data_IF_914304168461
#
_entry.id   IF_914304168461
#
_cell.length_a   1.000
_cell.length_b   1.000
_cell.length_c   1.000
_cell.angle_alpha   90.00
_cell.angle_beta   90.00
_cell.angle_gamma   90.00
#
_symmetry.space_group_name_H-M   'P 1'
#
loop_
_entity.id
_entity.type
_entity.pdbx_description
1 polymer ?
#
# COMPACT_ATOMS: atom_id res chain seq x y z
N UNK A 1 2.59 -15.62 -11.07
CA UNK A 1 3.29 -14.40 -10.77
C UNK A 1 4.24 -14.38 -10.73
N UNK A 2 5.86 -13.55 -12.01
CA UNK A 2 7.03 -13.41 -11.78
C UNK A 2 7.54 -12.12 -10.26
N UNK A 3 8.85 -12.50 -9.93
CA UNK A 3 9.16 -11.73 -8.06
C UNK A 3 10.37 -11.13 -8.64
N UNK A 4 10.47 -10.32 -9.49
CA UNK A 4 11.93 -9.55 -9.33
C UNK A 4 13.19 -9.73 -7.95
N UNK A 5 14.03 -10.24 -8.42
CA UNK A 5 15.08 -10.66 -7.31
C UNK A 5 15.32 -9.17 -6.17
N UNK A 6 15.00 -8.02 -6.67
CA UNK A 6 15.30 -6.65 -6.09
C UNK A 6 14.28 -6.96 -4.60
N UNK A 7 13.33 -7.68 -4.31
CA UNK A 7 12.27 -7.47 -3.49
C UNK A 7 13.18 -8.09 -2.02
N UNK A 8 14.33 -8.61 -2.26
CA UNK A 8 14.79 -9.96 -1.16
C UNK A 8 16.54 -9.38 -0.96
N UNK A 9 16.53 -8.19 -1.28
CA UNK A 9 17.56 -7.76 -1.06
C UNK A 9 17.30 -5.64 -0.72
N UNK A 10 16.10 -5.39 -1.22
CA UNK A 10 15.57 -4.13 -0.92
C UNK A 10 15.47 -3.87 0.75
N UNK A 11 16.02 -2.87 0.99
CA UNK A 11 15.42 -2.31 2.48
C UNK A 11 14.43 -1.06 2.58
N UNK A 12 14.01 -1.18 4.04
CA UNK A 12 12.93 -0.48 4.45
C UNK A 12 12.99 -0.03 6.21
N UNK A 13 12.53 0.81 6.57
CA UNK A 13 12.24 1.32 7.71
C UNK A 13 11.71 0.48 8.03
N UNK A 14 12.05 0.10 9.71
CA UNK A 14 11.76 -0.98 10.30
C UNK A 14 9.86 -0.96 10.24
N UNK A 15 9.10 -0.09 10.16
CA UNK A 15 7.85 -0.18 10.08
C UNK A 15 7.29 1.29 9.18
N UNK A 16 6.40 1.69 8.21
CA UNK A 16 5.86 2.69 8.00
C UNK A 16 5.35 3.42 9.24
N UNK A 17 6.21 4.57 9.38
CA UNK A 17 6.18 5.87 10.26
C UNK A 17 5.43 7.22 9.86
N UNK A 18 4.38 7.36 10.06
CA UNK A 18 3.38 8.07 9.48
C UNK A 18 3.43 9.34 10.09
N UNK A 19 4.05 9.38 11.53
CA UNK A 19 4.48 10.61 12.41
C UNK A 19 5.47 11.54 11.38
N UNK A 20 6.92 10.66 10.76
CA UNK A 20 8.10 10.96 10.52
C UNK A 20 7.41 12.11 9.32
N UNK A 21 7.06 10.62 8.04
CA UNK A 21 6.30 10.80 6.78
C UNK A 21 5.56 11.62 6.48
N UNK A 22 4.35 11.65 7.29
CA UNK A 22 3.45 12.81 7.13
C UNK A 22 2.70 12.15 6.67
N UNK A 23 2.68 10.87 5.87
CA UNK A 23 1.54 10.33 4.94
C UNK A 23 1.49 10.30 3.61
N UNK A 24 3.04 11.06 3.59
CA UNK A 24 3.56 11.28 1.82
C UNK A 24 2.85 10.32 0.88
N UNK A 25 2.98 8.75 0.96
CA UNK A 25 2.58 8.17 0.41
C UNK A 25 1.13 8.59 -0.26
N UNK A 26 -0.59 9.34 0.12
CA UNK A 26 -1.43 9.61 0.31
C UNK A 26 -1.38 11.30 -0.49
N UNK A 27 -0.30 11.47 -1.11
CA UNK A 27 -0.26 12.96 -1.26
C UNK A 27 -0.82 13.35 -2.92
N UNK A 28 -0.43 12.27 -3.67
CA UNK A 28 -0.93 12.04 -4.76
C UNK A 28 -1.99 10.80 -5.81
N UNK A 29 -2.71 10.59 -4.40
CA UNK A 29 -3.49 9.39 -4.94
C UNK A 29 -3.14 8.12 -5.11
N UNK A 30 -4.09 7.38 -5.86
CA UNK A 30 -3.57 6.00 -6.26
C UNK A 30 -4.39 5.67 -7.12
N UNK A 31 -3.84 4.58 -8.21
CA UNK A 31 -4.29 4.00 -9.39
C UNK A 31 -4.73 2.85 -8.79
N UNK A 32 -6.37 2.21 -8.47
CA UNK A 32 -7.17 1.43 -7.84
C UNK A 32 -8.02 0.62 -9.06
N UNK A 33 -7.85 -0.49 -8.36
CA UNK A 33 -8.74 -1.21 -9.60
C UNK A 33 -10.42 -0.87 -8.90
N UNK A 34 -10.93 -1.10 -11.11
CA UNK A 34 -12.14 -0.57 -10.68
C UNK A 34 -12.76 -1.41 -9.71
N UNK A 35 -13.21 -2.63 -9.54
CA UNK A 35 -13.94 -3.81 -8.88
C UNK A 35 -13.69 -3.19 -6.96
N UNK A 36 -12.50 -2.36 -6.93
CA UNK A 36 -12.13 -1.83 -5.48
C UNK A 36 -12.72 -0.17 -5.32
N UNK A 37 -13.11 0.02 -6.39
CA UNK A 37 -14.05 1.41 -6.69
C UNK A 37 -15.07 1.21 -6.08
N UNK A 38 -15.97 -0.21 -6.74
CA UNK A 38 -17.46 -0.48 -6.59
C UNK A 38 -17.80 -0.85 -5.34
N UNK A 39 -16.55 -1.47 -4.81
CA UNK A 39 -16.56 -1.79 -2.93
C UNK A 39 -16.72 -0.24 -1.93
N UNK A 40 -15.77 0.81 -2.49
CA UNK A 40 -15.60 1.84 -1.61
C UNK A 40 -16.46 2.56 -1.91
N UNK A 41 -17.51 2.83 -3.24
CA UNK A 41 -18.88 3.57 -3.61
C UNK A 41 -19.70 2.74 -2.62
N UNK A 42 -19.80 1.52 -3.09
CA UNK A 42 -20.69 0.92 -2.15
C UNK A 42 -21.30 1.35 -0.35
N UNK A 43 -20.23 0.80 0.24
CA UNK A 43 -19.65 1.85 1.65
C UNK A 43 -19.49 2.80 1.86
N UNK A 44 -19.86 3.64 1.12
CA UNK A 44 -18.94 5.29 0.97
C UNK A 44 -19.82 5.90 2.26
N UNK A 45 -20.86 5.60 3.36
CA UNK A 45 -21.41 6.28 4.20
C UNK A 45 -20.20 5.76 5.54
N UNK A 46 -19.89 4.54 5.23
CA UNK A 46 -18.43 4.30 6.50
C UNK A 46 -17.65 5.18 6.50
N UNK A 47 -17.57 5.76 5.29
CA UNK A 47 -15.93 6.53 5.69
C UNK A 47 -15.76 8.06 5.04
N UNK A 48 -17.37 8.42 4.93
CA UNK A 48 -18.01 9.72 5.51
C UNK A 48 -17.78 10.41 6.53
N UNK A 49 -17.68 10.06 7.72
CA UNK A 49 -17.10 10.67 8.76
C UNK A 49 -15.55 10.88 9.15
N UNK A 50 -15.04 9.94 8.31
CA UNK A 50 -13.63 10.03 8.64
C UNK A 50 -12.70 10.79 7.34
N UNK A 51 -13.33 10.96 6.23
CA UNK A 51 -12.86 11.87 4.81
C UNK A 51 -12.75 13.40 5.24
N UNK A 52 -12.13 14.01 4.76
CA UNK A 52 -12.01 15.76 4.49
C UNK A 52 -13.27 16.34 4.25
N UNK A 53 -13.45 17.10 5.16
CA UNK A 53 -15.18 18.27 4.31
C UNK A 53 -14.81 18.22 2.97
N UNK A 54 -14.20 18.79 2.60
CA UNK A 54 -13.64 19.07 0.87
C UNK A 54 -13.38 17.68 0.50
N UNK A 55 -13.65 16.63 1.01
CA UNK A 55 -13.39 15.05 0.16
C UNK A 55 -15.10 14.33 0.56
N UNK A 56 -15.97 15.73 1.11
CA UNK A 56 -17.21 14.41 1.51
C UNK A 56 -18.28 14.10 0.65
N UNK A 57 -18.23 14.23 -0.95
CA UNK A 57 -18.83 14.33 -2.08
C UNK A 57 -18.54 12.77 -2.95
N UNK A 58 -18.83 11.61 -2.61
CA UNK A 58 -18.58 10.37 -3.51
C UNK A 58 -18.39 10.64 -4.49
N UNK A 59 -19.09 11.33 -5.36
CA UNK A 59 -19.44 11.27 -6.66
C UNK A 59 -18.11 12.13 -7.16
N UNK A 60 -16.90 12.70 -6.24
CA UNK A 60 -15.93 12.97 -6.81
C UNK A 60 -14.84 11.74 -6.64
N UNK A 61 -15.01 11.05 -5.65
CA UNK A 61 -13.74 10.07 -5.10
C UNK A 61 -13.10 9.71 -6.11
N UNK A 62 -13.32 9.67 -7.38
CA UNK A 62 -12.97 8.90 -8.25
C UNK A 62 -12.94 9.73 -9.90
N UNK A 63 -11.41 9.47 -10.83
CA UNK A 63 -11.06 9.99 -11.46
C UNK A 63 -11.65 9.45 -12.87
N UNK A 64 -10.28 9.69 -13.91
CA UNK A 64 -10.03 8.51 -15.08
C UNK A 64 -10.27 7.36 -14.97
N UNK A 65 -10.10 6.32 -15.58
CA UNK A 65 -9.82 5.23 -16.26
C UNK A 65 -9.04 4.87 -17.09
N UNK A 66 -7.89 3.89 -16.85
CA UNK A 66 -6.82 3.34 -17.40
C UNK A 66 -6.93 1.76 -17.79
N UNK A 67 -6.81 0.98 -18.86
CA UNK A 67 -6.06 -0.34 -18.70
C UNK A 67 -5.28 -0.49 -18.17
N UNK A 68 -5.47 -1.75 -17.41
CA UNK A 68 -3.91 -2.12 -16.69
C UNK A 68 -4.35 -3.72 -15.89
N UNK A 69 -3.11 -4.32 -16.80
CA UNK A 69 -3.21 -5.42 -17.01
C UNK A 69 -2.76 -6.21 -15.19
N UNK A 70 -1.90 -5.18 -14.16
CA UNK A 70 -1.73 -5.40 -13.12
C UNK A 70 -3.23 -4.97 -11.90
N UNK A 71 -3.84 -4.58 -12.71
CA UNK A 71 -5.29 -4.34 -11.52
C UNK A 71 -6.23 -5.92 -12.14
N UNK A 72 -6.34 -6.54 -10.87
CA UNK A 72 -7.18 -7.87 -11.11
C UNK A 72 -8.78 -7.68 -12.27
N UNK A 73 -9.38 -6.64 -12.55
CA UNK A 73 -10.62 -6.18 -13.66
C UNK A 73 -9.84 -6.26 -14.50
N UNK A 74 -8.36 -6.01 -15.06
CA UNK A 74 -8.07 -5.35 -16.09
C UNK A 74 -8.13 -3.74 -16.61
N UNK A 75 -8.71 -3.26 -15.10
CA UNK A 75 -9.14 -1.91 -15.61
C UNK A 75 -8.41 -0.66 -13.82
N UNK A 76 -7.51 -0.21 -13.94
CA UNK A 76 -7.46 0.69 -12.80
C UNK A 76 -8.14 1.89 -13.43
N UNK A 77 -8.78 2.87 -11.85
CA UNK A 77 -9.54 4.15 -11.69
C UNK A 77 -8.65 4.80 -10.66
N UNK A 78 -8.01 6.19 -10.87
CA UNK A 78 -7.39 6.72 -10.00
C UNK A 78 -8.51 7.54 -9.19
N UNK A 79 -8.12 7.57 -7.98
CA UNK A 79 -8.72 8.08 -6.67
C UNK A 79 -8.03 9.87 -6.83
N UNK A 80 -9.37 10.75 -7.10
CA UNK A 80 -9.03 11.80 -6.95
C UNK A 80 -8.12 12.69 -6.23
N UNK A 81 -7.29 13.82 -6.27
CA UNK A 81 -7.00 14.37 -5.56
C UNK A 81 -7.63 15.95 -5.35
N UNK A 82 -8.19 15.84 -3.67
CA UNK A 82 -8.59 17.55 -3.20
C UNK A 82 -7.58 18.27 -2.53
N UNK A 83 -7.53 19.12 -2.96
CA UNK A 83 -6.18 19.72 -2.39
C UNK A 83 -4.70 19.51 -2.69
N UNK A 84 -3.62 19.19 -1.88
CA UNK A 84 -2.67 18.58 -1.83
C UNK A 84 -2.58 16.95 -1.51
N UNK A 85 -3.91 16.36 -1.62
CA UNK A 85 -3.69 15.07 -1.04
C UNK A 85 -4.81 14.35 -1.68
N UNK A 86 -4.54 12.81 -1.80
CA UNK A 86 -5.73 11.81 -2.07
C UNK A 86 -7.33 12.61 -1.32
N UNK A 87 -8.43 12.12 -2.02
CA UNK A 87 -9.92 12.11 -1.33
C UNK A 87 -9.81 11.60 0.10
N UNK A 88 -9.09 10.06 0.29
CA UNK A 88 -9.19 9.36 1.33
C UNK A 88 -8.28 9.73 2.22
N UNK A 89 -7.34 10.60 2.25
CA UNK A 89 -6.24 11.21 3.30
C UNK A 89 -6.60 11.65 4.56
N UNK A 90 -6.22 11.28 5.46
CA UNK A 90 -7.05 11.80 6.86
C UNK A 90 -5.38 11.93 7.79
N UNK A 91 -5.81 13.06 8.75
CA UNK A 91 -4.56 14.40 9.17
C UNK A 91 -4.04 13.26 9.76
N UNK A 92 -4.77 12.58 10.57
CA UNK A 92 -4.37 12.15 11.93
C UNK A 92 -4.04 10.46 11.82
N UNK A 93 -4.26 9.70 10.85
CA UNK A 93 -4.36 8.42 10.63
C UNK A 93 -3.59 7.92 8.84
N UNK A 94 -3.58 9.14 8.27
CA UNK A 94 -2.89 8.79 7.05
C UNK A 94 -4.07 8.05 6.11
N UNK A 95 -5.08 7.07 6.34
CA UNK A 95 -6.22 6.61 5.21
C UNK A 95 -7.54 6.36 6.06
N UNK A 96 -8.50 7.44 5.70
CA UNK A 96 -9.44 7.59 6.11
C UNK A 96 -10.87 6.06 5.49
N UNK A 97 -9.91 4.93 4.79
CA UNK A 97 -10.42 3.95 4.62
C UNK A 97 -10.33 2.82 5.61
N UNK A 98 -8.81 2.72 5.84
CA UNK A 98 -8.45 2.17 6.82
C UNK A 98 -8.89 2.69 8.06
N UNK A 99 -9.26 3.65 8.29
CA UNK A 99 -9.53 4.71 9.96
C UNK A 99 -10.96 3.78 9.87
N UNK A 100 -11.84 3.80 9.37
CA UNK A 100 -13.23 3.54 9.27
C UNK A 100 -13.26 2.15 9.35
N UNK A 101 -12.30 1.44 8.92
CA UNK A 101 -12.75 -0.39 8.83
C UNK A 101 -12.37 -0.44 10.14
N UNK A 102 -10.66 0.28 10.92
CA UNK A 102 -10.77 -0.43 12.69
C UNK A 102 -11.54 -0.45 13.51
N UNK A 103 -12.05 1.24 12.92
CA UNK A 103 -13.16 1.50 13.78
C UNK A 103 -14.24 0.87 13.97
N UNK A 104 -14.52 0.62 12.68
CA UNK A 104 -16.19 -0.58 12.55
C UNK A 104 -15.59 -1.59 13.03
N UNK A 105 -14.45 -2.34 13.69
CA UNK A 105 -14.46 -3.60 14.56
C UNK A 105 -14.07 -4.76 12.74
N UNK A 106 -13.60 -4.50 11.68
CA UNK A 106 -12.91 -4.68 10.72
C UNK A 106 -11.63 -5.12 10.36
N UNK A 107 -11.05 -5.39 9.65
CA UNK A 107 -9.83 -5.76 9.35
C UNK A 107 -9.28 -4.30 8.39
N UNK A 108 -7.99 -4.23 8.95
CA UNK A 108 -7.56 -2.59 8.76
C UNK A 108 -7.38 -2.51 6.96
N UNK A 109 -7.33 -3.35 6.40
CA UNK A 109 -7.18 -3.64 5.18
C UNK A 109 -8.54 -3.35 4.11
N UNK A 110 -9.87 -4.01 4.57
CA UNK A 110 -11.07 -4.46 3.96
C UNK A 110 -11.43 -3.65 2.96
N UNK A 111 -11.43 -2.31 2.65
CA UNK A 111 -11.19 -1.41 1.95
C UNK A 111 -10.47 -0.65 1.06
N UNK A 112 -9.03 -1.12 1.55
CA UNK A 112 -7.86 -0.29 1.57
C UNK A 112 -7.55 -0.86 -0.13
N UNK A 113 -7.21 0.53 -1.29
CA UNK A 113 -6.63 -0.05 -2.63
C UNK A 113 -5.62 -0.70 -2.56
N UNK A 114 -5.51 -2.13 -2.83
CA UNK A 114 -3.98 -3.26 -3.53
C UNK A 114 -3.09 -2.45 -3.11
N UNK A 115 -2.63 -1.65 -4.33
CA UNK A 115 -1.44 -0.77 -4.40
C UNK A 115 -1.33 0.17 -2.96
N UNK A 116 -2.09 0.85 -2.32
CA UNK A 116 -1.52 1.51 -1.27
C UNK A 116 -1.21 0.81 0.34
N UNK A 117 -1.67 -0.82 0.06
CA UNK A 117 -1.52 -1.52 1.14
C UNK A 117 -0.11 -2.59 0.51
N UNK A 118 0.20 -2.44 -0.82
CA UNK A 118 1.72 -2.82 -1.01
C UNK A 118 2.46 -2.30 -0.91
N UNK A 119 2.36 -0.54 -1.03
CA UNK A 119 3.92 -0.27 -1.05
C UNK A 119 4.39 -0.08 0.25
N UNK A 120 6.10 -0.62 -0.02
CA UNK A 120 6.73 0.02 -0.91
C UNK A 120 7.17 -1.15 -2.02
N UNK A 121 6.06 -2.78 -2.00
CA UNK A 121 5.87 -3.13 -3.27
C UNK A 121 4.90 -2.53 -3.70
N UNK A 122 5.43 -3.48 -5.39
CA UNK A 122 4.38 -2.92 -6.83
C UNK A 122 4.24 -3.73 -7.54
N UNK A 123 3.83 -4.09 -7.93
CA UNK A 123 3.37 -4.80 -9.33
C UNK A 123 3.61 -4.27 -10.69
N UNK A 124 4.30 -4.58 -11.84
CA UNK A 124 4.35 -3.65 -12.66
C UNK A 124 4.36 -5.03 -13.99
N UNK A 125 4.00 -4.99 -14.97
CA UNK A 125 3.82 -5.64 -15.96
C UNK A 125 4.08 -7.28 -15.45
N UNK A 126 3.34 -7.48 -14.44
CA UNK A 126 2.77 -9.16 -13.70
C UNK A 126 3.86 -8.98 -12.98
N UNK A 127 5.28 -8.19 -12.58
CA UNK A 127 6.24 -8.27 -11.75
C UNK A 127 6.08 -7.75 -10.51
N UNK A 128 6.03 -8.74 -9.33
CA UNK A 128 6.37 -8.06 -7.94
C UNK A 128 7.64 -7.62 -7.85
N UNK A 129 7.60 -6.22 -7.50
CA UNK A 129 9.02 -5.51 -7.34
C UNK A 129 9.18 -4.52 -6.55
N UNK A 130 9.90 -3.76 -6.14
CA UNK A 130 9.95 -2.49 -5.20
C UNK A 130 9.79 -1.34 -5.84
N UNK A 131 8.74 -0.40 -5.33
CA UNK A 131 8.68 0.97 -5.80
C UNK A 131 9.78 2.10 -5.72
N UNK A 132 10.27 2.35 -6.52
CA UNK A 132 11.86 3.15 -6.59
C UNK A 132 11.19 4.61 -6.65
N UNK A 133 9.96 4.83 -7.24
CA UNK A 133 9.66 6.65 -7.93
C UNK A 133 8.74 7.07 -6.75
N UNK A 134 9.68 7.70 -5.48
CA UNK A 134 8.81 8.14 -4.62
C UNK A 134 10.37 9.03 -3.80
N UNK A 135 10.78 9.47 -3.93
CA UNK A 135 12.51 10.55 -3.81
C UNK A 135 12.07 11.76 -2.44
N UNK A 136 10.88 11.90 -2.60
CA UNK A 136 10.42 12.82 -1.43
C UNK A 136 9.62 11.98 -0.21
N UNK A 137 9.56 10.95 -0.04
CA UNK A 137 9.02 9.74 1.06
C UNK A 137 10.17 9.48 1.94
N UNK A 138 10.16 9.81 3.23
CA UNK A 138 10.78 9.49 3.97
C UNK A 138 11.28 7.75 3.93
N UNK A 139 10.67 7.14 3.74
CA UNK A 139 10.81 5.84 4.36
C UNK A 139 11.47 4.86 2.65
N UNK A 140 12.16 5.84 1.82
CA UNK A 140 12.56 5.84 0.68
C UNK A 140 13.99 6.34 0.60
N UNK A 141 14.46 7.29 1.41
CA UNK A 141 15.44 7.86 1.61
C UNK A 141 16.79 6.81 2.31
N UNK A 142 17.62 6.71 1.36
CA UNK A 142 18.52 5.29 2.11
C UNK A 142 18.96 5.39 3.07
N UNK A 143 18.72 6.65 3.88
CA UNK A 143 19.47 6.60 5.26
C UNK A 143 18.56 5.74 6.59
N UNK A 144 17.59 5.80 5.99
CA UNK A 144 16.15 5.26 6.51
C UNK A 144 16.04 3.72 6.45
N UNK A 145 16.38 3.29 5.10
CA UNK A 145 16.83 1.99 4.93
C UNK A 145 17.22 0.46 5.99
N UNK A 146 16.73 0.07 6.72
CA UNK A 146 17.98 -0.34 7.84
C UNK A 146 17.32 -1.53 8.02
N UNK A 147 16.01 -1.92 7.51
CA UNK A 147 15.50 -3.29 7.48
C UNK A 147 15.27 -4.31 6.52
N UNK A 148 15.42 -5.47 6.10
CA UNK A 148 14.85 -6.16 5.13
C UNK A 148 13.63 -5.65 4.81
N UNK A 149 12.98 -5.39 3.33
CA UNK A 149 12.08 -5.20 3.36
C UNK A 149 10.79 -5.89 3.28
N UNK A 150 11.05 -6.97 2.92
CA UNK A 150 10.16 -8.33 3.56
C UNK A 150 9.81 -8.36 5.14
N UNK A 151 10.64 -8.36 5.92
CA UNK A 151 10.87 -8.04 7.25
C UNK A 151 9.34 -7.35 7.79
N UNK A 152 9.61 -5.63 7.10
CA UNK A 152 9.20 -4.46 7.64
C UNK A 152 7.45 -4.43 6.64
N UNK A 153 7.32 -5.51 5.75
CA UNK A 153 5.94 -5.36 5.53
C UNK A 153 5.39 -6.75 5.46
N UNK A 154 5.66 -7.74 6.11
CA UNK A 154 5.24 -9.01 6.36
C UNK A 154 3.60 -9.04 6.70
N UNK A 155 3.40 -8.60 7.55
CA UNK A 155 1.64 -8.36 7.77
C UNK A 155 0.66 -7.99 6.42
N UNK A 156 1.20 -7.24 5.43
CA UNK A 156 0.99 -6.55 4.36
C UNK A 156 0.87 -7.60 3.50
N UNK A 157 2.20 -8.68 3.23
CA UNK A 157 2.46 -9.73 2.25
C UNK A 157 1.53 -10.56 2.59
N UNK A 158 1.40 -11.21 4.05
CA UNK A 158 0.34 -12.07 4.38
C UNK A 158 -0.92 -12.04 4.30
N UNK A 159 -1.27 -10.53 4.05
CA UNK A 159 -3.06 -10.12 3.66
C UNK A 159 -3.09 -10.33 2.03
N UNK A 160 -1.90 -9.86 1.41
CA UNK A 160 -2.42 -9.37 0.14
C UNK A 160 -1.94 -10.61 -1.01
N UNK A 161 -1.31 -11.35 -0.54
CA UNK A 161 -0.60 -12.66 -1.43
C UNK A 161 -1.31 -14.02 -0.89
N UNK A 162 -1.83 -15.06 -1.60
CA UNK A 162 -2.13 -16.28 -1.32
C UNK A 162 -0.40 -16.93 -0.48
N UNK A 163 -0.95 -17.72 0.62
CA UNK A 163 -0.21 -18.39 1.21
C UNK A 163 1.30 -18.77 0.31
N UNK A 164 1.13 -19.60 -0.60
CA UNK A 164 2.17 -20.28 -1.31
C UNK A 164 3.19 -19.12 -1.66
N UNK A 165 2.65 -17.82 -2.33
CA UNK A 165 3.77 -16.40 -2.50
C UNK A 165 4.22 -15.92 -1.44
N UNK A 166 3.33 -16.17 -0.45
CA UNK A 166 3.94 -15.05 0.88
C UNK A 166 4.92 -16.25 2.03
N UNK A 167 4.26 -17.42 1.68
CA UNK A 167 5.73 -18.25 2.18
C UNK A 167 7.53 -18.26 1.46
N UNK A 168 6.69 -18.01 -0.26
CA UNK A 168 8.15 -18.19 -1.14
C UNK A 168 8.55 -16.58 -0.99
N UNK A 169 8.03 -15.55 -0.16
CA UNK A 169 8.75 -14.14 -0.28
C UNK A 169 9.40 -14.33 1.35
N UNK A 170 8.96 -14.83 2.27
CA UNK A 170 9.46 -15.18 3.44
C UNK A 170 10.48 -15.77 3.39
N UNK A 171 10.56 -17.26 2.94
CA UNK A 171 11.84 -18.03 2.35
C UNK A 171 12.69 -17.17 1.90
N UNK A 172 12.80 -16.32 0.91
CA UNK A 172 14.13 -15.95 0.49
C UNK A 172 15.00 -15.25 1.05
N UNK A 173 14.40 -14.61 2.24
CA UNK A 173 15.50 -14.37 3.25
C UNK A 173 16.65 -15.59 4.30
N UNK A 174 16.14 -16.58 3.57
CA UNK A 174 16.93 -17.20 4.60
C UNK A 174 18.01 -17.78 4.18
N UNK A 175 19.14 -17.31 3.17
CA UNK A 175 20.38 -16.99 3.00
C UNK A 175 21.35 -16.27 3.74
N UNK A 176 20.58 -15.59 4.52
CA UNK A 176 21.64 -14.09 5.56
C UNK A 176 22.43 -14.83 6.90
N UNK A 177 21.60 -15.63 7.56
CA UNK A 177 21.71 -16.31 9.01
C UNK A 177 23.34 -17.44 8.61
N UNK A 178 24.22 -17.30 8.77
CA UNK A 178 25.03 -18.05 9.23
C UNK A 178 25.37 -18.28 10.61
N UNK A 179 25.26 -18.84 11.29
CA UNK A 179 24.46 -19.87 12.67
C UNK A 179 26.21 -19.26 12.98
N UNK A 180 26.77 -18.70 14.06
CA UNK A 180 28.09 -19.24 14.99
C UNK A 180 28.69 -20.21 14.91
N UNK A 181 29.29 -20.76 14.12
CA UNK A 181 29.60 -21.74 14.47
C UNK A 181 30.63 -21.65 15.57
N UNK A 182 30.49 -22.90 16.51
CA UNK A 182 30.87 -22.67 18.08
C UNK A 182 32.17 -23.63 17.66
N UNK A 183 33.31 -22.78 18.49
CA UNK A 183 34.44 -23.61 18.25
C UNK A 183 35.13 -22.46 19.62
#
# INVERSE_FOLDING_TARGET
MKIDPLVFHAKFPHHCALDRCKSRCCRYGVWADTGEREVILRHADLFLPYVRPEARNPSLWFGGTEEDSDCPSGMAVETNVVGDACVFFHPAHGCSLQKAAIEGGRNEWEFKPRFCIMFPLVISEGVLTVDDDMDEVWCLKDENRTHPILDAVGKEVDHLFPEEIARKLRSGNGNGAKKPSAA
#
